data_IF_968766319724
#
_entry.id   IF_968766319724
#
_cell.length_a   1.000
_cell.length_b   1.000
_cell.length_c   1.000
_cell.angle_alpha   90.00
_cell.angle_beta   90.00
_cell.angle_gamma   90.00
#
_symmetry.space_group_name_H-M   'P 1'
#
loop_
_entity.id
_entity.type
_entity.pdbx_description
1 polymer ?
#
# COMPACT_ATOMS: atom_id res chain seq x y z
N UNK A 1 -16.67 -11.16 -9.68
CA UNK A 1 -16.49 -11.58 -8.79
C UNK A 1 -17.50 -11.35 -7.59
N UNK A 2 -17.47 -10.28 -7.10
CA UNK A 2 -18.51 -10.36 -5.86
C UNK A 2 -20.02 -10.96 -6.10
N UNK A 3 -20.51 -11.46 -7.14
CA UNK A 3 -21.55 -12.50 -7.15
C UNK A 3 -21.11 -13.59 -6.72
N UNK A 4 -19.69 -14.16 -6.56
CA UNK A 4 -19.64 -15.64 -5.68
C UNK A 4 -19.05 -15.30 -4.61
N UNK A 5 -18.14 -14.29 -4.39
CA UNK A 5 -17.20 -13.96 -2.83
C UNK A 5 -17.96 -12.75 -2.47
N UNK A 6 -18.10 -12.47 -1.45
CA UNK A 6 -18.90 -10.93 -0.99
C UNK A 6 -17.39 -10.36 -0.48
N UNK A 7 -16.56 -11.08 -0.27
CA UNK A 7 -15.08 -10.43 0.43
C UNK A 7 -14.27 -10.28 -0.47
N UNK A 8 -14.36 -10.55 -1.88
CA UNK A 8 -13.15 -10.92 -2.67
C UNK A 8 -12.49 -8.84 -3.00
N UNK A 9 -13.14 -8.02 -2.75
CA UNK A 9 -12.53 -6.90 -2.86
C UNK A 9 -11.23 -6.18 -1.56
N UNK A 10 -11.13 -6.92 -0.30
CA UNK A 10 -10.42 -6.51 0.17
C UNK A 10 -9.32 -7.81 0.28
N UNK A 11 -9.61 -9.33 -0.15
CA UNK A 11 -8.58 -10.17 -0.60
C UNK A 11 -8.13 -9.71 -2.05
N UNK A 12 -8.49 -9.21 -3.13
CA UNK A 12 -7.84 -8.73 -4.14
C UNK A 12 -6.55 -7.27 -3.65
N UNK A 13 -6.95 -6.60 -2.85
CA UNK A 13 -6.37 -5.79 -2.46
C UNK A 13 -4.64 -6.11 -1.52
N UNK A 14 -5.32 -7.13 -0.65
CA UNK A 14 -4.29 -7.99 0.30
C UNK A 14 -3.07 -8.79 -0.44
N UNK A 15 -3.42 -9.60 -1.34
CA UNK A 15 -2.85 -10.26 -2.50
C UNK A 15 -2.40 -9.79 -3.69
N UNK A 16 -3.02 -8.32 -4.06
CA UNK A 16 -2.38 -6.92 -5.05
C UNK A 16 -0.78 -6.51 -4.27
N UNK A 17 -0.82 -6.16 -2.99
CA UNK A 17 -0.32 -5.34 -2.18
C UNK A 17 1.01 -6.34 -1.83
N UNK A 18 0.34 -7.75 -1.43
CA UNK A 18 1.61 -8.96 -0.96
C UNK A 18 2.22 -9.00 -1.91
N UNK A 19 1.48 -9.38 -3.48
CA UNK A 19 2.00 -9.84 -4.58
C UNK A 19 2.91 -8.65 -4.93
N UNK A 20 3.06 -7.64 -4.88
CA UNK A 20 3.74 -6.34 -5.74
C UNK A 20 4.86 -6.93 -4.97
N UNK A 21 5.05 -6.59 -3.30
CA UNK A 21 6.17 -6.32 -2.61
C UNK A 21 7.58 -7.60 -3.23
N UNK A 22 7.41 -8.73 -3.25
CA UNK A 22 8.60 -9.22 -4.37
C UNK A 22 9.54 -8.38 -5.29
N UNK A 23 8.63 -7.88 -6.29
CA UNK A 23 8.94 -7.09 -6.96
C UNK A 23 9.63 -5.88 -6.81
N UNK A 24 9.04 -4.88 -5.58
CA UNK A 24 9.61 -4.07 -5.30
C UNK A 24 11.06 -4.53 -4.30
N UNK A 25 11.38 -5.54 -4.03
CA UNK A 25 11.97 -6.09 -3.08
C UNK A 25 13.35 -6.30 -4.14
N UNK A 26 13.12 -6.99 -5.19
CA UNK A 26 14.02 -7.25 -6.15
C UNK A 26 14.39 -5.74 -6.98
N UNK A 27 14.01 -4.96 -7.41
CA UNK A 27 13.83 -3.77 -7.96
C UNK A 27 14.99 -2.82 -6.92
N UNK A 28 14.36 -2.98 -5.83
CA UNK A 28 15.83 -2.44 -4.62
C UNK A 28 17.11 -3.05 -4.81
N UNK A 29 17.17 -4.64 -4.92
CA UNK A 29 18.10 -5.34 -4.78
C UNK A 29 19.04 -5.35 -6.17
N UNK A 30 18.25 -4.99 -7.28
CA UNK A 30 19.08 -5.50 -8.75
C UNK A 30 19.04 -4.53 -9.19
N UNK A 31 18.85 -3.16 -8.49
CA UNK A 31 18.74 -1.42 -9.31
C UNK A 31 20.43 -1.86 -10.19
N UNK A 32 20.85 -1.61 -9.69
CA UNK A 32 22.60 -1.75 -10.15
C UNK A 32 23.17 -2.79 -11.13
N UNK A 33 22.87 -3.82 -11.39
CA UNK A 33 22.86 -5.02 -12.15
C UNK A 33 21.89 -5.24 -12.96
N UNK A 34 20.66 -4.76 -13.23
CA UNK A 34 19.90 -4.95 -14.89
C UNK A 34 19.19 -3.72 -14.43
N UNK A 35 19.25 -2.74 -15.37
CA UNK A 35 17.86 -1.68 -16.08
C UNK A 35 16.95 -2.12 -16.54
N UNK A 36 17.04 -3.49 -17.44
CA UNK A 36 15.80 -3.95 -17.71
C UNK A 36 14.74 -4.67 -17.06
N UNK A 37 15.46 -5.54 -15.96
CA UNK A 37 15.06 -6.24 -14.66
C UNK A 37 14.06 -5.08 -14.21
N UNK A 38 14.71 -4.38 -13.68
CA UNK A 38 14.38 -3.48 -12.48
C UNK A 38 12.93 -2.52 -13.42
N UNK A 39 12.83 -2.49 -14.69
CA UNK A 39 12.00 -1.61 -15.41
C UNK A 39 10.28 -2.51 -15.62
N UNK A 40 10.46 -3.86 -15.99
CA UNK A 40 9.86 -4.92 -16.07
C UNK A 40 9.13 -5.13 -14.40
N UNK A 41 10.33 -5.26 -13.03
CA UNK A 41 9.45 -5.43 -11.93
C UNK A 41 9.07 -4.05 -11.57
N UNK A 42 9.38 -2.84 -11.87
CA UNK A 42 8.51 -1.82 -11.74
C UNK A 42 7.23 -2.09 -12.50
N UNK A 43 6.81 -1.81 -13.45
CA UNK A 43 5.71 -2.33 -14.03
C UNK A 43 4.85 -3.19 -13.00
N UNK A 44 5.45 -4.56 -13.10
CA UNK A 44 4.64 -5.80 -12.56
C UNK A 44 3.89 -4.88 -11.03
N UNK A 45 4.82 -4.47 -10.43
CA UNK A 45 4.29 -4.16 -8.78
C UNK A 45 3.33 -2.99 -8.75
N UNK A 46 3.60 -1.84 -9.56
CA UNK A 46 2.71 -0.27 -9.75
C UNK A 46 1.57 -1.31 -10.21
N UNK A 47 1.62 -2.03 -11.41
CA UNK A 47 0.02 -2.94 -12.17
C UNK A 47 -0.76 -3.80 -10.45
N UNK A 48 -0.12 -4.00 -9.61
CA UNK A 48 -0.15 -4.96 -8.29
C UNK A 48 -0.71 -4.00 -7.66
N UNK A 49 -0.14 -2.82 -7.25
CA UNK A 49 -0.60 -1.76 -6.19
C UNK A 49 -1.68 -0.82 -6.85
N UNK A 50 -1.74 -0.80 -8.55
CA UNK A 50 -3.16 0.05 -8.89
C UNK A 50 -4.26 -0.45 -8.60
N UNK A 51 -4.52 -2.35 -8.19
CA UNK A 51 -5.88 -2.92 -7.63
C UNK A 51 -6.08 -1.92 -6.86
N UNK A 52 -5.50 -1.53 -5.81
CA UNK A 52 -5.78 -1.30 -4.15
C UNK A 52 -6.90 0.16 -4.62
N UNK A 53 -6.28 1.24 -5.45
CA UNK A 53 -7.31 2.59 -5.71
C UNK A 53 -8.49 2.43 -5.73
N UNK A 54 -8.82 1.87 -6.67
CA UNK A 54 -10.28 1.40 -7.04
C UNK A 54 -11.29 0.19 -6.05
N UNK A 55 -10.55 -0.40 -5.40
CA UNK A 55 -11.19 -1.40 -4.63
C UNK A 55 -11.22 -0.47 -3.22
N UNK A 56 -10.54 0.33 -2.87
CA UNK A 56 -10.28 1.05 -1.67
C UNK A 56 -11.62 2.05 -1.77
N UNK A 57 -11.86 2.41 -2.63
CA UNK A 57 -13.15 3.63 -2.68
C UNK A 57 -14.31 2.84 -2.71
N UNK A 58 -14.70 1.67 -3.57
CA UNK A 58 -15.50 1.14 -3.77
C UNK A 58 -16.09 0.34 -2.16
N UNK A 59 -15.84 -0.28 -1.43
CA UNK A 59 -15.83 -0.66 -0.06
C UNK A 59 -16.17 0.55 0.94
N UNK A 60 -15.61 1.26 0.53
CA UNK A 60 -15.95 2.76 1.59
C UNK A 60 -17.32 2.58 1.40
N UNK A 61 -17.54 2.41 -0.35
CA UNK A 61 -18.79 3.19 -0.44
C UNK A 61 -20.30 2.34 0.14
N UNK A 62 -19.89 0.94 0.13
CA UNK A 62 -20.73 -0.23 0.61
C UNK A 62 -20.68 -0.34 2.42
N UNK A 63 -19.95 -0.03 2.96
CA UNK A 63 -19.59 -0.34 4.57
C UNK A 63 -20.28 1.27 5.04
N UNK A 64 -20.19 2.02 4.53
CA UNK A 64 -20.57 3.21 4.99
C UNK A 64 -22.23 4.00 4.59
N UNK A 65 -22.85 4.63 5.41
CA UNK A 65 -24.47 5.13 5.25
C UNK A 65 -23.75 6.20 4.39
N UNK A 66 -25.06 6.62 3.52
CA UNK A 66 -25.02 7.67 2.86
C UNK A 66 -24.47 9.28 2.65
N UNK A 67 -25.03 9.29 4.13
CA UNK A 67 -25.25 10.67 4.76
C UNK A 67 -23.67 10.92 5.46
N UNK A 68 -22.67 9.55 5.39
CA UNK A 68 -21.52 10.46 6.21
C UNK A 68 -20.48 9.34 5.48
N UNK A 69 -20.90 8.89 3.83
CA UNK A 69 -20.06 8.84 2.97
C UNK A 69 -18.86 9.81 2.68
N UNK A 70 -19.01 11.05 2.27
CA UNK A 70 -18.07 12.04 2.42
C UNK A 70 -17.26 12.20 2.96
N UNK A 71 -17.51 12.42 4.27
CA UNK A 71 -17.00 12.61 5.58
C UNK A 71 -15.81 11.41 5.54
N UNK A 72 -16.50 10.14 5.65
CA UNK A 72 -15.35 8.77 5.32
C UNK A 72 -14.19 8.65 4.28
N UNK A 73 -14.83 9.40 3.34
CA UNK A 73 -13.99 9.63 1.99
C UNK A 73 -12.52 10.72 2.28
N UNK A 74 -13.27 11.49 2.78
CA UNK A 74 -12.22 12.90 3.01
C UNK A 74 -11.56 11.95 4.14
N UNK A 75 -11.73 11.71 5.09
CA UNK A 75 -10.83 11.25 7.10
C UNK A 75 -10.25 10.04 5.78
N UNK A 76 -10.11 9.24 4.41
CA UNK A 76 -9.67 7.76 4.03
C UNK A 76 -8.53 8.88 3.00
N UNK A 77 -8.38 9.84 2.37
CA UNK A 77 -7.61 10.10 1.49
C UNK A 77 -7.00 11.24 2.72
N UNK A 78 -7.70 11.81 3.53
CA UNK A 78 -6.30 12.31 4.49
C UNK A 78 -5.47 11.92 5.42
N UNK A 79 -6.05 10.91 5.80
CA UNK A 79 -5.21 9.71 6.52
C UNK A 79 -4.13 9.37 5.03
N UNK A 80 -4.52 8.97 3.70
CA UNK A 80 -3.41 8.37 3.23
C UNK A 80 -2.22 9.66 2.91
N UNK A 81 -2.55 10.94 1.94
CA UNK A 81 -1.68 11.68 2.46
C UNK A 81 -0.93 12.37 3.59
N UNK A 82 -1.57 12.24 4.32
CA UNK A 82 -0.59 13.26 5.78
C UNK A 82 0.41 11.38 6.02
N UNK A 83 -0.43 10.59 6.15
CA UNK A 83 0.94 9.53 6.52
C UNK A 83 1.65 9.29 5.68
N UNK A 84 1.13 8.35 4.53
CA UNK A 84 1.92 8.01 3.26
C UNK A 84 2.55 9.21 2.84
N UNK A 85 1.96 10.06 1.97
CA UNK A 85 2.76 11.13 1.03
C UNK A 85 3.03 12.12 1.73
N UNK A 86 2.70 12.32 2.73
CA UNK A 86 4.09 13.83 3.39
C UNK A 86 4.65 13.04 4.51
N UNK A 87 4.39 12.34 4.99
CA UNK A 87 5.30 11.43 6.10
C UNK A 87 6.16 10.18 5.78
N UNK A 88 5.95 9.71 4.75
CA UNK A 88 6.95 8.63 4.30
C UNK A 88 8.39 9.40 3.91
N UNK A 89 8.08 10.41 2.53
CA UNK A 89 9.96 10.90 2.89
C UNK A 89 10.65 11.48 3.93
N UNK A 90 10.28 12.03 4.90
CA UNK A 90 10.72 12.34 5.82
C UNK A 90 10.99 10.92 6.86
N UNK A 91 10.57 10.03 6.96
CA UNK A 91 10.89 8.91 8.09
C UNK A 91 11.96 7.95 6.94
N UNK A 92 11.62 8.37 5.58
CA UNK A 92 13.13 7.22 4.35
C UNK A 92 14.05 8.08 4.30
N UNK A 93 14.01 9.47 4.64
CA UNK A 93 15.19 10.50 4.85
C UNK A 93 16.05 10.25 6.18
N UNK A 94 15.40 10.11 7.02
CA UNK A 94 15.87 10.11 8.47
C UNK A 94 16.62 8.79 8.57
N UNK A 95 16.12 7.73 7.88
CA UNK A 95 16.47 5.92 7.63
C UNK A 95 18.03 6.44 7.35
N UNK A 96 17.98 7.03 5.85
CA UNK A 96 18.93 7.04 5.05
C UNK A 96 20.12 7.89 5.69
N UNK A 97 20.07 8.67 6.51
CA UNK A 97 21.04 9.58 7.34
C UNK A 97 21.54 8.70 8.48
N UNK A 98 20.64 8.01 9.29
CA UNK A 98 21.23 7.11 9.91
C UNK A 98 21.79 6.05 9.08
N UNK A 99 21.63 5.21 8.08
CA UNK A 99 22.63 4.33 7.43
C UNK A 99 23.67 5.21 6.96
N UNK A 100 23.62 6.43 6.41
CA UNK A 100 25.24 7.33 6.13
C UNK A 100 26.07 7.40 6.89
N UNK A 101 25.38 7.63 8.23
CA UNK A 101 26.50 8.36 8.94
C UNK A 101 27.15 9.08 8.50
N UNK A 102 28.51 9.81 8.60
CA UNK A 102 29.48 10.95 8.33
C UNK A 102 30.03 10.93 6.80
N UNK A 103 29.69 9.81 6.46
CA UNK A 103 29.95 9.33 5.14
C UNK A 103 29.23 10.26 3.86
N UNK A 104 30.18 11.07 3.32
CA UNK A 104 29.75 11.83 1.98
C UNK A 104 29.96 11.27 0.50
N UNK A 105 30.69 10.14 0.06
CA UNK A 105 30.70 9.48 -1.07
C UNK A 105 29.18 9.15 -1.77
N UNK A 106 29.67 9.17 -3.14
CA UNK A 106 28.19 8.76 -3.82
C UNK A 106 28.06 7.14 -3.60
N UNK A 107 28.60 6.51 -3.05
CA UNK A 107 28.22 5.16 -2.93
C UNK A 107 28.27 4.92 -1.66
N UNK A 108 28.41 5.44 -0.62
CA UNK A 108 27.24 5.75 0.70
C UNK A 108 26.27 6.12 0.24
N UNK A 109 25.46 7.28 -0.25
CA UNK A 109 24.66 7.94 -0.53
C UNK A 109 23.94 6.69 -1.06
N UNK A 110 23.81 5.97 -1.83
CA UNK A 110 23.44 4.95 -3.19
C UNK A 110 22.87 4.07 -1.71
N UNK A 111 24.14 3.59 -1.08
CA UNK A 111 23.52 2.22 -0.25
C UNK A 111 22.69 2.47 0.57
N UNK A 112 22.93 3.93 1.31
CA UNK A 112 21.61 4.03 2.47
C UNK A 112 20.41 4.56 2.34
N UNK A 113 20.33 4.89 0.77
CA UNK A 113 18.72 5.13 0.06
C UNK A 113 18.18 4.24 -0.27
N UNK A 114 19.08 3.27 -0.56
CA UNK A 114 18.80 1.99 -0.92
C UNK A 114 18.51 1.24 0.19
N UNK A 115 18.84 0.90 1.55
CA UNK A 115 18.71 0.61 2.25
C UNK A 115 17.17 1.21 2.90
N UNK A 116 17.38 2.59 3.01
CA UNK A 116 16.20 3.18 3.61
C UNK A 116 15.46 2.80 3.06
N UNK A 117 14.91 2.52 2.02
CA UNK A 117 13.50 2.42 0.58
C UNK A 117 13.05 1.02 1.15
N UNK A 118 13.87 -0.10 1.28
CA UNK A 118 13.74 -1.39 2.09
C UNK A 118 12.55 -1.49 3.15
N UNK A 119 12.55 -0.17 4.09
CA UNK A 119 11.37 -0.15 4.68
C UNK A 119 10.10 -0.07 4.00
N UNK A 120 9.93 0.64 3.05
CA UNK A 120 8.58 0.48 2.45
C UNK A 120 7.77 -0.86 1.81
N UNK A 121 8.62 -2.05 1.26
CA UNK A 121 7.96 -3.24 1.27
C UNK A 121 7.82 -3.94 2.59
N UNK A 122 8.60 -3.42 3.46
CA UNK A 122 7.99 -4.02 4.77
C UNK A 122 6.58 -3.64 5.20
N UNK A 123 6.55 -2.69 5.27
CA UNK A 123 5.34 -1.69 5.98
C UNK A 123 3.84 -2.05 4.85
N UNK A 124 4.46 -1.85 3.47
CA UNK A 124 3.69 -2.78 2.43
C UNK A 124 2.63 -4.01 3.27
N UNK A 125 3.82 -4.84 3.46
CA UNK A 125 3.51 -5.90 3.65
C UNK A 125 2.50 -6.14 5.04
N UNK A 126 2.84 -5.24 5.72
CA UNK A 126 1.74 -4.89 6.78
C UNK A 126 0.06 -4.91 6.51
N UNK A 127 0.61 -3.20 5.41
CA UNK A 127 -0.46 -2.97 4.72
C UNK A 127 -1.77 -4.30 4.37
N UNK A 128 -0.78 -4.79 3.21
CA UNK A 128 -1.60 -6.30 3.14
C UNK A 128 -2.15 -7.18 3.93
N UNK A 129 -1.20 -7.86 4.63
CA UNK A 129 -2.06 -7.70 6.17
C UNK A 129 -3.39 -7.40 6.79
N UNK A 130 -2.91 -6.30 6.59
CA UNK A 130 -4.27 -5.45 7.35
C UNK A 130 -5.61 -5.58 6.45
N UNK A 131 -5.50 -5.60 5.11
CA UNK A 131 -6.51 -5.62 4.06
C UNK A 131 -7.19 -7.26 3.95
N UNK A 132 -6.21 -8.20 4.27
CA UNK A 132 -6.55 -9.64 4.25
C UNK A 132 -7.32 -9.76 5.77
N UNK A 133 -6.96 -9.26 6.88
CA UNK A 133 -7.21 -9.40 7.94
C UNK A 133 -9.22 -8.32 7.66
N UNK A 134 -9.26 -7.24 7.13
CA UNK A 134 -10.32 -6.64 6.93
C UNK A 134 -11.33 -7.94 6.22
N UNK A 135 -10.91 -8.14 5.23
CA UNK A 135 -11.95 -9.44 4.73
C UNK A 135 -12.73 -10.48 5.76
N UNK A 136 -12.02 -10.59 6.63
CA UNK A 136 -12.79 -11.08 7.60
C UNK A 136 -14.34 -10.75 8.12
N UNK A 137 -14.58 -9.35 8.04
CA UNK A 137 -15.23 -8.38 8.96
C UNK A 137 -16.77 -7.41 8.07
N UNK A 138 -15.93 -7.31 6.59
CA UNK A 138 -16.40 -6.24 5.41
C UNK A 138 -17.91 -7.10 5.03
N UNK A 139 -17.85 -8.25 5.07
CA UNK A 139 -19.21 -8.82 5.43
C UNK A 139 -20.77 -8.31 6.05
N UNK A 140 -19.90 -8.74 7.52
CA UNK A 140 -20.77 -8.37 8.43
C UNK A 140 -21.35 -6.51 8.67
N UNK A 141 -20.05 -5.81 8.45
CA UNK A 141 -19.59 -4.43 8.34
C UNK A 141 -21.12 -4.00 7.54
N UNK A 142 -20.92 -4.46 5.72
CA UNK A 142 -22.08 -4.26 5.00
C UNK A 142 -23.13 -4.86 5.52
N UNK A 143 -23.64 -5.60 6.06
CA UNK A 143 -24.73 -6.20 6.55
C UNK A 143 -24.95 -4.88 7.57
N UNK A 144 -24.39 -4.54 8.08
CA UNK A 144 -24.72 -3.43 9.62
C UNK A 144 -25.39 -2.28 8.94
N UNK A 145 -24.49 -1.92 7.82
CA UNK A 145 -24.74 -0.96 6.78
C UNK A 145 -26.41 -0.92 6.24
N UNK A 146 -26.48 -2.23 5.61
CA UNK A 146 -27.85 -2.56 5.01
C UNK A 146 -29.00 -2.21 6.34
N UNK A 147 -28.53 -2.79 7.15
CA UNK A 147 -30.08 -2.30 8.29
C UNK A 147 -30.39 -0.87 8.90
N UNK A 148 -29.36 -0.25 8.47
CA UNK A 148 -29.63 0.96 8.85
C UNK A 148 -30.03 2.16 8.14
N UNK A 149 -29.95 1.05 6.86
CA UNK A 149 -30.61 2.28 5.38
C UNK A 149 -32.05 1.64 5.29
N UNK A 150 -32.72 -0.04 5.83
CA UNK A 150 -34.69 0.31 5.87
C UNK A 150 -35.00 0.79 6.61
#
# INVERSE_FOLDING_TARGET
YRKVNPSADPIVCGWGILGAMPFLFIVLVFSHKSIALTWICIFLAETLMCFNWALISDMLLYIVIPTRRSTAAALQIFASHLLGDATSPYIVGLMSDYFRKDATDTLSNWVSLRNALMICPFVATLGGAAFLFCSLYIVEDRRKAALIME
#
